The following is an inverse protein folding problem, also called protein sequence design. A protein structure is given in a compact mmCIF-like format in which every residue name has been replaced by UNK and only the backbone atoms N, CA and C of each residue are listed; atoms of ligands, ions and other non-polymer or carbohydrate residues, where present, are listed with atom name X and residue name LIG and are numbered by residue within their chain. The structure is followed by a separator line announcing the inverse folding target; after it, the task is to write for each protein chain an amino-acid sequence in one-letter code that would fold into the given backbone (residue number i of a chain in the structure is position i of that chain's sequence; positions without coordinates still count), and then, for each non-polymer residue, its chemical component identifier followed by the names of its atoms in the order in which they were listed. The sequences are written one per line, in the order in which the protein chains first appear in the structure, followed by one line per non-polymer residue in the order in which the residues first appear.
data_IF_253144069056
#
_entry.id   IF_253144069056
#
_cell.length_a   1.000
_cell.length_b   1.000
_cell.length_c   1.000
_cell.angle_alpha   90.00
_cell.angle_beta   90.00
_cell.angle_gamma   90.00
#
_symmetry.space_group_name_H-M   'P 1'
#
loop_
_entity.id
_entity.type
_entity.pdbx_description
1 polymer ?
#
# COMPACT_ATOMS: atom_id res chain seq x y z
N UNK A 1 10.06 -17.98 -31.72
CA UNK A 1 8.95 -17.43 -32.37
C UNK A 1 9.15 -15.85 -31.59
N UNK A 2 8.63 -14.95 -32.19
CA UNK A 2 8.82 -13.73 -32.39
C UNK A 2 7.39 -13.33 -30.65
N UNK A 3 7.95 -12.77 -29.84
CA UNK A 3 7.51 -12.54 -28.75
C UNK A 3 6.38 -11.38 -28.76
N UNK A 4 4.79 -11.14 -29.00
CA UNK A 4 3.99 -10.47 -28.87
C UNK A 4 4.27 -9.40 -28.18
N UNK A 5 4.24 -8.54 -28.91
CA UNK A 5 4.28 -6.80 -28.29
C UNK A 5 2.77 -7.02 -27.33
N UNK A 6 3.27 -6.90 -25.90
CA UNK A 6 2.20 -6.54 -25.06
C UNK A 6 1.50 -5.22 -25.34
N UNK A 7 0.15 -5.60 -25.48
CA UNK A 7 -0.97 -4.60 -25.73
C UNK A 7 -0.28 -3.15 -24.88
N UNK A 8 -0.79 -2.16 -24.67
CA UNK A 8 -0.35 -0.47 -24.19
C UNK A 8 -1.63 -1.29 -22.88
N UNK A 9 -1.13 -1.22 -21.75
CA UNK A 9 -1.80 -1.16 -20.91
C UNK A 9 -2.75 0.04 -20.72
N UNK A 10 -4.08 0.00 -20.37
CA UNK A 10 -5.23 1.06 -19.89
C UNK A 10 -4.69 1.71 -18.95
N UNK A 11 -4.42 2.71 -18.35
CA UNK A 11 -4.17 3.12 -17.07
C UNK A 11 -5.24 3.91 -16.71
N UNK A 12 -5.77 4.37 -17.58
CA UNK A 12 -7.36 5.21 -17.59
C UNK A 12 -8.47 4.86 -16.45
N UNK A 13 -8.41 3.32 -16.79
CA UNK A 13 -9.68 3.00 -15.80
C UNK A 13 -9.36 2.67 -14.63
N UNK A 14 -8.38 3.32 -13.46
CA UNK A 14 -7.86 3.23 -12.51
C UNK A 14 -8.16 4.76 -12.07
N UNK A 15 -9.03 4.83 -10.49
CA UNK A 15 -9.08 5.90 -9.84
C UNK A 15 -8.37 6.17 -8.66
N UNK A 16 -7.55 7.06 -9.09
CA UNK A 16 -6.41 7.84 -8.59
C UNK A 16 -6.42 8.81 -7.62
N UNK A 17 -6.68 8.91 -6.64
CA UNK A 17 -7.30 9.91 -5.11
C UNK A 17 -6.57 9.25 -3.81
N UNK A 18 -6.07 8.83 -3.52
CA UNK A 18 -4.67 8.55 -2.37
C UNK A 18 -4.37 9.87 -2.40
N UNK A 19 -5.41 10.38 -1.02
CA UNK A 19 -4.72 11.75 -0.34
C UNK A 19 -4.09 11.77 0.38
N UNK A 20 -2.59 12.88 0.25
CA UNK A 20 -2.14 13.05 1.12
C UNK A 20 -2.30 13.52 2.47
N UNK A 21 -1.79 12.34 3.02
CA UNK A 21 -1.70 12.34 4.83
C UNK A 21 -1.36 13.44 5.52
N UNK A 22 -2.27 13.91 6.37
CA UNK A 22 -2.55 15.07 7.01
C UNK A 22 -1.19 15.27 8.04
N UNK A 23 -0.14 16.35 8.12
CA UNK A 23 0.63 17.13 9.08
C UNK A 23 1.63 15.26 9.07
N UNK A 24 2.12 14.55 8.55
CA UNK A 24 2.73 14.02 8.76
C UNK A 24 4.43 14.02 9.27
N UNK A 25 4.78 15.42 9.10
CA UNK A 25 5.49 15.41 9.97
C UNK A 25 4.80 15.26 12.02
N UNK A 26 3.85 15.31 12.02
CA UNK A 26 3.77 14.65 13.67
C UNK A 26 3.82 13.22 13.78
N UNK A 27 3.88 12.33 12.80
CA UNK A 27 3.90 10.89 12.82
C UNK A 27 5.24 10.57 13.37
N UNK A 28 5.25 9.59 14.14
CA UNK A 28 6.91 9.22 14.80
C UNK A 28 7.87 8.36 13.48
N UNK A 29 9.02 9.48 13.66
CA UNK A 29 10.08 9.07 12.52
C UNK A 29 11.01 8.46 12.99
N UNK A 30 11.78 8.04 12.17
CA UNK A 30 13.16 6.92 12.29
C UNK A 30 13.96 7.07 13.69
N UNK A 31 13.77 8.38 14.17
CA UNK A 31 14.39 8.61 15.46
C UNK A 31 13.58 7.65 16.73
N UNK A 32 12.13 8.52 16.87
CA UNK A 32 11.47 7.49 17.72
C UNK A 32 11.60 6.01 17.61
N UNK A 33 11.34 5.50 15.85
CA UNK A 33 11.64 3.52 15.94
C UNK A 33 13.08 3.03 16.54
N UNK A 34 14.15 3.88 16.20
CA UNK A 34 15.21 3.22 16.53
C UNK A 34 15.51 3.82 18.68
N UNK A 35 14.78 4.91 19.45
CA UNK A 35 14.07 4.77 20.48
C UNK A 35 14.01 3.98 21.00
N UNK A 36 12.74 3.49 20.55
CA UNK A 36 12.05 2.55 21.32
C UNK A 36 12.17 1.42 21.01
N UNK A 37 13.41 1.06 20.11
CA UNK A 37 14.25 0.02 20.06
C UNK A 37 13.60 -1.13 18.87
N UNK A 38 12.52 -0.36 18.25
CA UNK A 38 12.14 -0.98 16.83
C UNK A 38 13.11 -1.41 15.97
N UNK A 39 14.38 -0.83 16.21
CA UNK A 39 14.97 -0.94 14.46
C UNK A 39 16.66 -0.67 15.78
N UNK A 40 17.63 -1.36 15.31
CA UNK A 40 18.59 -0.99 15.77
C UNK A 40 19.21 0.67 14.82
N UNK A 41 19.95 0.89 15.34
CA UNK A 41 20.98 2.35 15.06
C UNK A 41 21.55 2.39 13.78
N UNK A 42 22.49 0.94 14.39
CA UNK A 42 23.38 0.66 12.80
C UNK A 42 23.09 -0.60 12.53
N UNK A 43 22.57 -1.24 11.25
CA UNK A 43 21.99 -2.38 10.43
C UNK A 43 22.93 -2.62 9.37
N UNK A 44 23.66 -3.65 9.37
CA UNK A 44 23.85 -3.93 7.96
C UNK A 44 22.99 -4.35 7.17
N UNK A 45 22.80 -3.05 6.04
CA UNK A 45 21.87 -3.57 4.86
C UNK A 45 22.50 -3.92 3.93
N UNK A 46 21.60 -5.32 3.60
CA UNK A 46 22.48 -6.39 2.35
C UNK A 46 22.16 -5.52 0.97
N UNK A 47 23.00 -5.85 -0.12
CA UNK A 47 22.81 -4.78 -1.30
C UNK A 47 21.36 -5.23 -2.25
N UNK A 48 20.79 -6.49 -1.47
CA UNK A 48 19.70 -6.70 -2.19
C UNK A 48 18.42 -7.39 -1.51
N UNK A 49 17.23 -7.37 -1.46
CA UNK A 49 16.51 -8.14 -0.66
C UNK A 49 15.14 -8.07 -1.35
N UNK A 50 14.72 -9.28 -1.39
CA UNK A 50 13.24 -9.25 -1.91
C UNK A 50 12.25 -10.10 -1.04
N UNK A 51 11.01 -9.52 -0.72
CA UNK A 51 10.30 -9.97 0.04
C UNK A 51 8.76 -10.34 -1.03
N UNK A 52 8.86 -10.91 -2.01
CA UNK A 52 8.18 -11.21 -2.34
C UNK A 52 7.88 -12.65 -2.34
N UNK A 53 6.86 -13.82 -2.50
CA UNK A 53 6.87 -14.63 -2.14
C UNK A 53 5.34 -15.70 -2.88
N UNK A 54 5.35 -16.47 -3.21
CA UNK A 54 4.54 -17.32 -4.69
C UNK A 54 2.96 -17.06 -3.91
N UNK A 55 2.84 -17.33 -2.49
CA UNK A 55 1.22 -17.64 -2.14
C UNK A 55 0.93 -15.42 -2.15
N UNK A 56 1.62 -15.22 -2.51
CA UNK A 56 1.83 -13.25 -1.72
C UNK A 56 0.58 -12.73 -3.79
N UNK A 57 0.01 -13.01 -4.26
CA UNK A 57 -0.21 -12.50 -5.41
C UNK A 57 -0.91 -11.09 -5.25
N UNK A 58 -0.96 -10.39 -6.35
CA UNK A 58 -1.42 -9.33 -6.91
C UNK A 58 -2.06 -9.02 -6.70
N UNK A 59 -3.36 -8.08 -6.34
CA UNK A 59 -5.04 -8.08 -6.97
C UNK A 59 -5.26 -7.07 -7.61
N UNK A 60 -6.15 -6.69 -7.95
CA UNK A 60 -6.91 -5.47 -8.63
C UNK A 60 -8.12 -4.55 -8.15
N UNK A 61 -7.70 -3.71 -7.82
CA UNK A 61 -8.32 -2.71 -7.14
C UNK A 61 -9.87 -2.45 -8.32
N UNK A 62 -10.02 -2.67 -9.54
CA UNK A 62 -10.45 -2.09 -10.69
C UNK A 62 -10.68 -0.59 -10.57
N UNK A 63 -12.07 -0.16 -10.73
CA UNK A 63 -12.53 0.91 -11.06
C UNK A 63 -12.87 1.08 -10.14
N UNK A 64 -12.34 1.46 -8.68
CA UNK A 64 -12.59 2.11 -7.24
C UNK A 64 -11.61 2.62 -6.88
N UNK A 65 -11.67 3.62 -6.09
CA UNK A 65 -10.87 4.46 -5.39
C UNK A 65 -9.84 3.92 -4.23
N UNK A 66 -10.08 2.45 -3.73
CA UNK A 66 -9.33 1.29 -3.26
C UNK A 66 -7.59 1.14 -2.57
N UNK A 67 -7.10 2.21 -3.53
CA UNK A 67 -5.61 1.61 -3.48
C UNK A 67 -5.01 1.57 -2.12
N UNK A 68 -5.26 2.75 -1.36
CA UNK A 68 -4.94 2.57 0.23
C UNK A 68 -5.15 1.75 0.82
N UNK A 69 -6.51 0.63 0.77
CA UNK A 69 -7.02 -0.68 0.86
C UNK A 69 -5.92 -1.31 0.43
N UNK A 70 -5.68 -1.85 -0.78
CA UNK A 70 -4.99 -2.43 -1.07
C UNK A 70 -3.37 -2.51 -0.70
N UNK A 71 -2.76 -1.31 -0.88
CA UNK A 71 -1.69 -1.39 -0.69
C UNK A 71 -0.99 -1.49 1.34
N UNK A 72 -2.27 -0.96 1.66
CA UNK A 72 -2.42 -1.39 3.28
C UNK A 72 -2.34 -3.14 3.69
N UNK A 73 -3.85 -3.41 3.24
CA UNK A 73 -4.25 -4.48 3.86
C UNK A 73 -3.26 -5.79 3.11
N UNK A 74 -3.41 -5.80 1.78
CA UNK A 74 -2.91 -6.36 1.08
C UNK A 74 -1.14 -6.49 0.42
N UNK A 75 -0.82 -5.40 0.53
CA UNK A 75 0.27 -4.63 -0.06
C UNK A 75 1.51 -4.76 1.00
N UNK A 76 0.88 -4.72 2.44
CA UNK A 76 1.93 -4.46 3.68
C UNK A 76 1.48 -5.68 4.83
N UNK A 77 0.30 -5.29 5.47
CA UNK A 77 -0.47 -6.19 6.33
C UNK A 77 -0.07 -7.68 6.43
N UNK A 78 -1.25 -8.19 5.26
CA UNK A 78 -0.59 -9.22 4.89
C UNK A 78 0.32 -10.12 4.97
N UNK A 79 1.48 -9.99 4.71
CA UNK A 79 2.67 -10.19 4.60
C UNK A 79 3.09 -10.23 6.25
N UNK A 80 3.26 -9.36 6.95
CA UNK A 80 3.50 -9.01 8.32
C UNK A 80 2.22 -10.30 9.09
N UNK A 81 0.85 -10.33 8.83
CA UNK A 81 0.69 -11.09 9.32
C UNK A 81 1.13 -12.68 9.08
N UNK A 82 0.88 -12.88 7.89
CA UNK A 82 1.36 -14.09 7.50
C UNK A 82 2.99 -14.60 8.64
N UNK A 83 3.79 -13.63 8.27
CA UNK A 83 5.32 -13.56 8.98
C UNK A 83 5.32 -14.04 10.62
N UNK A 84 4.22 -13.40 10.80
CA UNK A 84 3.77 -13.63 12.44
C UNK A 84 3.30 -14.93 12.86
N UNK A 85 2.80 -15.67 11.97
CA UNK A 85 1.73 -16.45 11.86
C UNK A 85 0.27 -16.10 12.37
N UNK A 86 -0.10 -15.21 12.22
CA UNK A 86 -1.23 -14.67 12.77
C UNK A 86 -2.26 -14.74 11.86
N UNK A 87 -2.15 -14.79 11.00
CA UNK A 87 -3.15 -15.51 9.43
C UNK A 87 -2.03 -16.87 9.13
N UNK A 88 -3.17 -17.37 7.61
CA UNK A 88 -2.11 -18.58 6.62
C UNK A 88 -2.05 -17.97 5.56
N UNK A 89 -1.38 -18.82 4.79
CA UNK A 89 -0.59 -17.72 3.65
C UNK A 89 -1.81 -17.95 2.64
N UNK A 90 -2.49 -18.51 2.73
CA UNK A 90 -4.05 -18.76 1.60
C UNK A 90 -5.15 -17.38 1.91
N UNK A 91 -4.93 -16.91 3.74
CA UNK A 91 -5.66 -16.03 3.83
C UNK A 91 -5.36 -14.85 3.37
N UNK A 92 -6.50 -14.21 3.10
CA UNK A 92 -6.28 -12.35 2.75
C UNK A 92 -6.82 -11.36 3.61
N UNK A 93 -6.46 -10.29 3.72
CA UNK A 93 -7.40 -9.19 4.49
C UNK A 93 -7.80 -8.51 4.26
N UNK A 94 -9.08 -8.45 4.60
CA UNK A 94 -9.77 -7.52 3.91
C UNK A 94 -9.53 -6.16 3.39
N UNK A 95 -9.18 -5.67 1.90
CA UNK A 95 -8.92 -4.90 1.30
C UNK A 95 -10.09 -3.27 1.67
N UNK A 96 -11.44 -4.22 1.85
CA UNK A 96 -12.84 -3.51 1.55
C UNK A 96 -12.71 -2.51 3.10
N UNK A 97 -12.47 -3.31 4.20
CA UNK A 97 -12.44 -3.05 5.80
C UNK A 97 -11.80 -1.67 6.40
N UNK A 98 -10.76 -2.14 5.22
CA UNK A 98 -9.45 -1.13 5.72
C UNK A 98 -9.80 0.45 5.08
N UNK A 99 -10.35 0.01 3.52
CA UNK A 99 -10.41 1.58 3.16
C UNK A 99 -11.65 2.25 3.37
N UNK A 100 -12.82 1.58 3.58
CA UNK A 100 -13.79 2.15 4.56
C UNK A 100 -14.01 2.48 6.01
N UNK A 101 -13.27 2.10 7.00
CA UNK A 101 -12.83 1.81 8.30
C UNK A 101 -12.00 3.45 8.13
N UNK A 102 -11.10 3.38 7.32
CA UNK A 102 -10.02 4.73 7.03
C UNK A 102 -11.00 5.74 6.72
N UNK A 103 -12.28 5.96 5.62
CA UNK A 103 -12.49 6.95 5.31
C UNK A 103 -13.70 7.29 6.75
N UNK A 104 -13.90 6.61 7.64
CA UNK A 104 -15.15 6.75 8.05
C UNK A 104 -14.33 7.73 9.36
N UNK A 105 -12.94 7.14 9.42
CA UNK A 105 -12.05 7.96 10.22
C UNK A 105 -11.35 9.01 9.95
N UNK A 106 -11.11 9.21 8.87
CA UNK A 106 -10.75 10.53 8.38
C UNK A 106 -11.14 11.99 8.43
N UNK A 107 -10.33 13.10 8.85
CA UNK A 107 -10.79 14.28 9.05
C UNK A 107 -11.87 14.95 8.29
N UNK A 108 -12.29 14.55 6.62
CA UNK A 108 -12.96 14.73 5.60
C UNK A 108 -14.35 14.44 5.87
N UNK A 109 -14.58 13.20 6.61
CA UNK A 109 -15.88 12.55 6.18
C UNK A 109 -16.22 12.49 7.85
N UNK A 110 -17.15 13.29 8.29
CA UNK A 110 -18.13 13.11 9.20
C UNK A 110 -19.22 11.66 8.51
N UNK A 111 -18.98 10.35 8.93
CA UNK A 111 -19.30 8.98 8.76
C UNK A 111 -20.05 9.46 7.43
N UNK A 112 -19.55 8.79 5.96
CA UNK A 112 -20.58 8.65 5.27
C UNK A 112 -21.55 7.67 5.41
N UNK A 113 -22.84 8.84 5.19
CA UNK A 113 -24.21 8.06 4.83
C UNK A 113 -24.02 7.02 3.69
N UNK A 114 -23.33 7.02 2.34
CA UNK A 114 -23.01 6.28 1.85
C UNK A 114 -22.31 6.06 1.17
N UNK A 115 -21.38 4.95 0.89
CA UNK A 115 -20.16 4.51 0.43
C UNK A 115 -20.14 5.28 -0.82
N UNK A 116 -19.06 5.41 -1.30
CA UNK A 116 -18.88 6.15 -2.79
C UNK A 116 -17.38 5.77 -2.93
N UNK A 117 -17.57 4.56 -4.18
CA UNK A 117 -16.30 3.25 -4.30
C UNK A 117 -15.44 4.68 -4.61
N UNK A 118 -15.46 5.59 -5.53
CA UNK A 118 -14.56 6.66 -5.87
C UNK A 118 -13.71 7.18 -4.79
N UNK A 119 -14.25 7.26 -3.57
CA UNK A 119 -13.42 8.46 -2.44
C UNK A 119 -12.54 7.50 -2.28
N UNK A 120 -11.09 8.37 -2.16
CA UNK A 120 -10.01 7.71 -1.20
C UNK A 120 -9.93 8.36 0.03
N UNK A 121 -8.63 8.14 0.79
CA UNK A 121 -8.33 8.03 1.85
C UNK A 121 -7.01 8.09 2.04
N UNK A 122 -6.33 8.72 3.04
CA UNK A 122 -4.46 8.59 3.23
C UNK A 122 -3.88 7.58 3.72
N UNK A 123 -2.58 7.25 3.69
CA UNK A 123 -1.80 6.34 4.49
C UNK A 123 -2.20 6.19 5.73
N UNK A 124 -1.93 7.20 6.63
CA UNK A 124 -1.89 7.41 8.06
C UNK A 124 -3.37 7.11 8.97
N UNK A 125 -4.77 7.18 7.97
CA UNK A 125 -5.57 6.94 8.22
C UNK A 125 -6.27 5.05 8.10
N UNK A 126 -4.82 4.47 7.26
CA UNK A 126 -5.45 3.33 7.05
C UNK A 126 -4.25 2.50 8.31
N UNK A 127 -3.44 2.64 8.41
CA UNK A 127 -2.03 2.46 9.54
C UNK A 127 -3.11 2.54 10.86
N UNK A 128 -3.44 3.83 11.31
CA UNK A 128 -4.25 4.11 12.44
C UNK A 128 -6.10 3.18 12.48
N UNK A 129 -6.59 2.59 11.94
CA UNK A 129 -7.32 1.46 11.88
C UNK A 129 -6.78 0.27 11.95
N UNK A 130 -5.95 -0.34 11.14
CA UNK A 130 -4.90 -1.23 11.46
C UNK A 130 -4.34 -1.39 13.22
N UNK A 131 -3.64 -0.12 13.65
CA UNK A 131 -3.24 0.03 14.94
C UNK A 131 -4.52 -0.05 15.88
N UNK A 132 -5.40 0.57 16.00
CA UNK A 132 -6.38 0.98 16.96
C UNK A 132 -7.52 0.21 16.79
N UNK A 133 -7.98 -0.48 15.76
CA UNK A 133 -8.91 -1.57 15.50
C UNK A 133 -8.56 -2.66 14.87
N UNK A 134 -7.59 -3.08 14.21
CA UNK A 134 -7.42 -3.81 13.69
C UNK A 134 -7.88 -4.42 12.14
N UNK A 135 -7.54 -5.43 11.73
CA UNK A 135 -8.14 -5.75 10.37
C UNK A 135 -8.85 -7.07 10.27
N UNK A 136 -10.10 -6.88 9.52
CA UNK A 136 -10.69 -8.56 9.60
C UNK A 136 -10.13 -8.93 8.33
N UNK A 137 -10.24 -10.66 7.98
CA UNK A 137 -10.06 -11.32 7.04
C UNK A 137 -11.10 -11.08 5.40
N UNK A 138 -10.28 -11.30 4.03
CA UNK A 138 -11.34 -11.39 2.95
C UNK A 138 -12.41 -12.16 3.14
N UNK A 139 -12.78 -12.90 3.96
CA UNK A 139 -13.67 -14.22 4.21
C UNK A 139 -14.74 -13.49 4.85
N UNK A 140 -14.78 -12.36 6.20
CA UNK A 140 -15.22 -11.33 6.94
C UNK A 140 -16.16 -10.44 6.09
N UNK A 141 -15.40 -10.16 5.32
CA UNK A 141 -15.67 -8.49 4.62
C UNK A 141 -14.98 -8.84 3.18
N UNK A 142 -15.63 -9.71 2.03
CA UNK A 142 -14.89 -9.54 0.80
C UNK A 142 -14.82 -8.21 0.29
N UNK A 143 -13.92 -8.56 -1.06
CA UNK A 143 -13.79 -7.13 -2.19
C UNK A 143 -14.33 -7.77 -3.36
N UNK A 144 -15.63 -6.68 -3.45
CA UNK A 144 -15.80 -6.91 -4.71
C UNK A 144 -15.58 -6.30 -5.65
N UNK A 145 -15.75 -6.22 -6.85
CA UNK A 145 -15.13 -4.95 -8.42
C UNK A 145 -16.22 -5.46 -9.34
N UNK A 146 -17.17 -4.20 -10.01
CA UNK A 146 -17.10 -3.55 -8.72
C UNK A 146 -17.65 -4.33 -7.45
N UNK A 147 -17.27 -3.32 -6.78
CA UNK A 147 -18.05 -3.25 -5.10
C UNK A 147 -19.75 -3.42 -4.98
N UNK A 148 -20.28 -4.73 -4.39
CA UNK A 148 -21.27 -4.83 -4.60
C UNK A 148 -22.40 -3.84 -3.58
N UNK A 149 -23.42 -4.39 -2.95
CA UNK A 149 -24.31 -3.05 -2.07
C UNK A 149 -23.38 -2.42 -0.86
N UNK A 150 -23.63 -0.60 -1.42
CA UNK A 150 -23.54 0.12 -0.50
C UNK A 150 -23.17 0.01 0.48
N UNK A 151 -24.20 -0.67 1.05
CA UNK A 151 -24.61 -0.40 2.53
C UNK A 151 -23.40 -1.37 3.49
N UNK A 152 -22.40 -1.30 3.97
CA UNK A 152 -21.39 -2.20 4.25
C UNK A 152 -21.66 -2.00 5.88
N UNK A 153 -22.22 -1.56 6.74
CA UNK A 153 -22.49 -1.39 7.96
C UNK A 153 -23.63 -0.90 8.62
N UNK A 154 -24.47 -1.78 9.04
CA UNK A 154 -25.43 -1.31 9.70
C UNK A 154 -25.19 -1.34 11.20
N UNK A 155 -25.73 -0.52 12.12
CA UNK A 155 -25.16 -0.38 12.91
C UNK A 155 -24.29 -1.65 14.31
N UNK A 156 -25.14 -2.64 13.81
CA UNK A 156 -24.88 -3.66 14.63
C UNK A 156 -23.93 -4.47 13.79
N UNK A 157 -23.26 -3.98 12.62
CA UNK A 157 -21.95 -5.17 11.90
C UNK A 157 -20.91 -4.52 12.01
N UNK A 158 -20.86 -3.41 12.38
CA UNK A 158 -19.81 -2.18 12.76
C UNK A 158 -19.63 -2.75 14.06
N UNK A 159 -19.97 -2.88 15.32
CA UNK A 159 -19.37 -3.69 16.18
C UNK A 159 -18.68 -5.13 15.88
N UNK A 160 -19.22 -5.94 15.23
CA UNK A 160 -18.74 -6.99 15.23
C UNK A 160 -17.75 -7.24 14.10
N UNK A 161 -18.00 -6.22 13.14
CA UNK A 161 -16.22 -6.23 12.43
C UNK A 161 -15.13 -5.41 13.37
N UNK A 162 -15.48 -4.44 14.34
CA UNK A 162 -14.70 -3.90 15.22
C UNK A 162 -14.14 -5.15 16.26
N UNK A 163 -14.81 -5.88 16.53
CA UNK A 163 -14.70 -6.93 17.77
C UNK A 163 -13.88 -7.86 17.25
N UNK A 164 -14.14 -7.97 15.89
CA UNK A 164 -13.38 -9.63 15.06
C UNK A 164 -11.96 -8.59 14.56
N UNK A 165 -11.82 -7.67 14.12
CA UNK A 165 -10.95 -7.19 13.60
C UNK A 165 -9.35 -6.44 14.42
N UNK A 166 -10.25 -6.35 16.18
CA UNK A 166 -9.31 -6.24 17.34
C UNK A 166 -8.29 -7.28 17.22
N UNK A 167 -8.39 -8.68 17.18
CA UNK A 167 -7.55 -9.73 17.11
C UNK A 167 -5.98 -9.65 16.35
N UNK A 168 -6.86 -8.62 15.23
CA UNK A 168 -5.39 -8.57 14.23
C UNK A 168 -4.48 -7.19 14.13
N UNK A 169 -4.65 -6.82 15.47
CA UNK A 169 -4.30 -5.27 15.55
C UNK A 169 -2.25 -5.13 15.02
N UNK A 170 -1.60 -4.27 14.45
CA UNK A 170 -0.23 -3.64 14.48
C UNK A 170 -0.02 -2.81 15.41
N UNK A 171 1.20 -3.87 16.87
CA UNK A 171 2.02 -2.50 17.46
C UNK A 171 2.07 -0.93 16.78
N UNK A 172 2.49 -0.70 16.13
CA UNK A 172 2.79 0.69 15.47
C UNK A 172 2.75 0.86 14.45
N UNK A 173 3.59 2.07 13.85
CA UNK A 173 3.65 2.49 12.48
C UNK A 173 4.71 3.53 12.71
N UNK A 174 5.43 3.95 11.76
CA UNK A 174 6.67 4.85 11.82
C UNK A 174 6.77 5.53 10.06
N UNK A 175 6.76 7.37 10.01
CA UNK A 175 7.18 7.78 8.77
C UNK A 175 8.27 7.22 8.97
N UNK A 176 8.86 7.01 7.62
CA UNK A 176 10.59 6.94 7.27
C UNK A 176 11.66 7.98 6.58
N UNK A 177 10.39 9.10 6.36
CA UNK A 177 10.70 10.16 5.59
C UNK A 177 11.37 9.87 4.73
N UNK A 178 11.99 10.58 3.33
CA UNK A 178 12.31 10.81 2.34
C UNK A 178 14.14 9.95 1.92
N UNK A 179 14.06 9.76 2.96
CA UNK A 179 15.52 9.33 2.84
C UNK A 179 15.51 7.41 2.56
N UNK A 180 15.91 7.03 1.36
CA UNK A 180 15.96 5.52 0.58
C UNK A 180 16.81 4.77 1.25
N UNK A 181 18.15 5.28 2.07
CA UNK A 181 18.70 4.56 3.08
C UNK A 181 17.72 3.97 4.10
N UNK A 182 17.03 4.77 4.57
CA UNK A 182 16.12 4.49 5.60
C UNK A 182 14.78 3.54 5.08
N UNK A 183 14.27 3.43 3.99
CA UNK A 183 13.47 2.46 3.08
C UNK A 183 14.47 1.24 3.08
N UNK A 184 15.63 1.04 2.45
CA UNK A 184 16.09 -0.38 2.53
C UNK A 184 16.71 -0.71 3.60
N UNK A 185 17.12 -0.05 4.91
CA UNK A 185 17.18 -0.49 6.21
C UNK A 185 15.95 -1.30 6.62
N UNK A 186 14.26 -0.47 6.31
CA UNK A 186 13.10 -0.98 6.71
C UNK A 186 13.09 -2.40 6.41
N UNK A 187 12.64 -2.43 5.03
CA UNK A 187 12.54 -3.26 4.31
C UNK A 187 13.76 -4.63 4.48
N UNK A 188 14.96 -4.53 4.75
CA UNK A 188 15.92 -5.37 5.01
C UNK A 188 15.56 -6.55 6.22
N UNK A 189 15.11 -5.53 7.51
CA UNK A 189 14.72 -5.89 8.85
C UNK A 189 13.65 -5.95 9.62
N UNK A 190 12.60 -5.35 8.78
CA UNK A 190 11.37 -5.04 9.20
C UNK A 190 10.30 -5.65 8.54
N UNK A 191 10.37 -5.27 7.29
CA UNK A 191 9.32 -6.19 6.18
C UNK A 191 8.89 -4.75 5.17
N UNK A 192 8.00 -4.75 4.42
CA UNK A 192 7.17 -3.99 3.48
C UNK A 192 6.71 -2.66 4.13
N UNK A 193 7.38 -1.71 2.94
CA UNK A 193 6.83 -0.28 3.68
C UNK A 193 5.61 0.45 2.82
N UNK A 194 4.70 1.26 3.30
CA UNK A 194 3.56 1.39 2.53
C UNK A 194 3.89 3.02 1.99
N UNK A 195 3.48 3.20 0.69
CA UNK A 195 4.08 4.33 -0.03
C UNK A 195 2.95 5.33 -0.67
N UNK A 196 3.35 6.39 -0.95
CA UNK A 196 2.20 7.29 -1.40
C UNK A 196 2.75 7.81 -2.89
N UNK A 197 2.64 8.05 -3.84
CA UNK A 197 3.15 9.03 -5.15
C UNK A 197 2.10 9.68 -5.74
N UNK A 198 2.63 10.87 -6.37
CA UNK A 198 1.48 10.72 -7.69
C UNK A 198 1.96 10.23 -8.86
N UNK A 199 0.83 9.23 -9.35
CA UNK A 199 0.84 8.38 -11.19
C UNK A 199 1.47 9.70 -12.21
N UNK A 200 3.05 9.29 -12.84
CA UNK A 200 3.02 10.25 -14.03
C UNK A 200 3.13 9.16 -15.19
N UNK A 201 3.44 10.02 -16.43
CA UNK A 201 3.22 9.01 -17.21
C UNK A 201 3.84 8.13 -17.83
N UNK A 202 5.20 7.59 -16.84
CA UNK A 202 6.07 6.30 -16.63
C UNK A 202 4.99 4.82 -16.67
N UNK A 203 4.16 5.03 -15.70
CA UNK A 203 3.09 3.94 -15.47
C UNK A 203 2.32 3.76 -16.85
N UNK A 204 2.05 4.44 -17.45
CA UNK A 204 1.38 3.81 -19.00
C UNK A 204 2.24 3.14 -19.58
N UNK A 205 3.44 3.22 -19.30
CA UNK A 205 4.28 2.41 -20.40
C UNK A 205 5.12 1.08 -19.58
N UNK A 206 4.64 0.71 -18.08
CA UNK A 206 5.72 0.20 -16.98
C UNK A 206 5.28 -1.72 -17.89
N UNK A 207 4.41 -1.84 -18.58
CA UNK A 207 3.61 -3.04 -18.83
C UNK A 207 5.12 -3.15 -20.24
N UNK A 208 5.30 -2.27 -20.72
CA UNK A 208 5.90 -2.34 -22.31
C UNK A 208 7.64 -2.23 -22.27
N UNK A 209 7.68 -1.63 -20.80
CA UNK A 209 9.18 -2.05 -20.23
C UNK A 209 9.28 -2.60 -19.16
N UNK A 210 8.75 -3.88 -18.83
CA UNK A 210 8.87 -4.47 -17.41
C UNK A 210 8.96 -4.36 -16.44
N UNK A 211 8.00 -3.24 -16.43
CA UNK A 211 8.29 -2.64 -14.91
C UNK A 211 9.03 -1.37 -14.19
N UNK A 212 9.68 -1.29 -15.20
CA UNK A 212 10.86 -0.05 -15.28
C UNK A 212 10.34 1.35 -14.97
N UNK A 213 10.26 1.85 -13.84
CA UNK A 213 10.19 3.14 -13.38
C UNK A 213 11.25 3.99 -13.22
N UNK A 214 12.03 4.84 -14.67
CA UNK A 214 13.35 5.26 -14.24
C UNK A 214 13.31 6.96 -14.34
N UNK A 215 12.45 7.85 -15.01
CA UNK A 215 12.80 8.87 -14.81
C UNK A 215 11.12 9.69 -14.34
N UNK A 216 11.20 10.20 -12.97
CA UNK A 216 9.50 10.49 -12.90
C UNK A 216 9.78 11.90 -13.44
N UNK A 217 8.57 11.96 -14.20
CA UNK A 217 7.77 13.33 -14.79
C UNK A 217 7.58 14.55 -13.89
N UNK A 218 8.72 15.53 -13.40
CA UNK A 218 8.25 16.13 -12.57
C UNK A 218 6.86 17.82 -12.45
N UNK A 219 6.63 17.35 -13.65
CA UNK A 219 5.15 18.57 -14.41
C UNK A 219 3.78 18.15 -13.95
N UNK A 220 3.36 18.44 -12.51
CA UNK A 220 2.12 18.36 -11.53
C UNK A 220 0.77 17.89 -13.11
N UNK A 221 1.09 18.89 -14.42
CA UNK A 221 -0.12 18.55 -14.98
C UNK A 221 0.13 17.50 -15.56
N UNK A 222 0.92 16.74 -15.85
CA UNK A 222 0.98 15.38 -16.28
C UNK A 222 0.74 13.88 -15.55
N UNK A 223 0.39 14.68 -14.13
CA UNK A 223 0.42 13.40 -13.24
C UNK A 223 -1.47 13.16 -13.16
N UNK A 224 -1.19 11.71 -13.09
CA UNK A 224 -2.76 11.29 -13.37
C UNK A 224 -3.45 11.50 -12.01
N UNK A 225 -3.10 11.49 -10.43
CA UNK A 225 -3.20 11.14 -9.11
C UNK A 225 -2.79 10.45 -8.32
N UNK A 226 -2.99 10.37 -7.57
CA UNK A 226 -2.02 10.31 -6.11
C UNK A 226 -2.61 9.04 -5.88
N UNK A 227 -1.45 7.99 -5.61
CA UNK A 227 -1.59 6.24 -5.32
C UNK A 227 -1.17 5.87 -4.40
N UNK A 228 -1.27 4.39 -4.17
CA UNK A 228 -0.94 3.79 -2.93
C UNK A 228 -0.25 2.47 -3.41
N UNK A 229 0.94 2.25 -2.84
CA UNK A 229 1.70 0.97 -3.15
C UNK A 229 2.70 0.26 -2.03
N UNK A 230 2.58 -0.96 -1.98
CA UNK A 230 4.30 -1.12 -1.24
C UNK A 230 5.50 -1.33 -2.05
N UNK A 231 6.44 -0.70 -0.74
CA UNK A 231 7.60 -1.46 -1.77
C UNK A 231 8.00 -2.52 -0.52
N UNK A 232 8.25 -3.74 -1.56
CA UNK A 232 8.60 -5.11 -0.67
C UNK A 232 10.24 -5.79 -1.46
N UNK A 233 10.76 -4.95 -1.51
CA UNK A 233 12.23 -5.17 -1.86
C UNK A 233 13.33 -3.90 -2.53
N UNK A 234 14.38 -4.40 -2.65
CA UNK A 234 15.29 -3.51 -3.73
C UNK A 234 16.57 -4.13 -4.09
N UNK A 235 17.26 -3.86 -5.13
CA UNK A 235 18.27 -3.69 -5.32
C UNK A 235 19.40 -2.78 -5.11
N UNK A 236 20.99 -2.56 -5.66
CA UNK A 236 21.35 -1.54 -5.23
C UNK A 236 21.25 -0.09 -6.44
N UNK A 237 19.91 -0.77 -7.28
CA UNK A 237 19.45 0.53 -8.03
C UNK A 237 18.63 0.50 -8.03
N UNK A 238 17.64 0.14 -7.61
CA UNK A 238 16.04 0.05 -7.50
C UNK A 238 15.24 -0.20 -6.71
N UNK A 239 14.17 -0.09 -6.22
CA UNK A 239 13.31 -0.51 -5.31
C UNK A 239 12.09 -1.17 -5.92
N UNK A 240 11.63 -2.73 -5.86
CA UNK A 240 10.28 -3.37 -6.22
C UNK A 240 8.92 -2.91 -5.60
N UNK A 241 8.66 -2.13 -6.61
CA UNK A 241 7.02 -2.14 -6.31
C UNK A 241 6.24 -3.16 -6.25
N UNK A 242 5.28 -3.07 -5.44
CA UNK A 242 4.04 -3.57 -5.83
C UNK A 242 2.72 -3.05 -5.93
N UNK A 243 2.05 -3.26 -6.59
CA UNK A 243 0.87 -2.47 -7.26
C UNK A 243 -0.28 -3.02 -6.82
N UNK A 244 -1.47 -2.51 -7.64
CA UNK A 244 -2.66 -3.23 -7.25
C UNK A 244 -3.67 -3.35 -8.24
N UNK A 245 -3.13 -3.63 -9.58
CA UNK A 245 -3.79 -3.34 -11.01
C UNK A 245 -3.33 -4.30 -11.61
N UNK A 246 -3.79 -5.39 -10.77
CA UNK A 246 -3.72 -7.14 -11.41
C UNK A 246 -2.46 -7.50 -12.08
N UNK A 247 -2.00 -8.48 -12.16
CA UNK A 247 -0.79 -8.97 -12.90
C UNK A 247 -0.52 -8.74 -14.48
N UNK A 248 -1.76 -8.05 -15.01
CA UNK A 248 -1.59 -7.68 -16.29
C UNK A 248 -0.58 -6.41 -16.55
N UNK A 249 -0.43 -5.79 -15.44
CA UNK A 249 0.58 -4.10 -15.54
C UNK A 249 1.77 -4.57 -15.22
N UNK A 250 2.43 -3.90 -15.73
CA UNK A 250 4.33 -4.08 -15.33
C UNK A 250 4.59 -5.19 -15.35
N UNK A 251 5.96 -5.78 -14.49
CA UNK A 251 5.79 -7.26 -14.02
C UNK A 251 5.49 -7.83 -13.59
N UNK A 252 4.06 -8.72 -14.53
CA UNK A 252 3.25 -9.30 -13.51
C UNK A 252 2.88 -8.84 -12.10
N UNK A 253 2.32 -7.21 -12.01
CA UNK A 253 2.05 -6.54 -10.98
C UNK A 253 2.56 -6.19 -10.17
N UNK A 254 4.55 -6.09 -11.01
CA UNK A 254 5.26 -5.29 -10.15
C UNK A 254 6.18 -4.41 -11.06
N UNK A 255 6.97 -3.40 -10.05
CA UNK A 255 7.59 -2.64 -11.26
C UNK A 255 8.90 -2.29 -10.31
N UNK A 256 9.66 -1.63 -11.22
CA UNK A 256 11.09 -1.36 -10.47
C UNK A 256 11.56 0.01 -10.49
N UNK A 257 11.51 0.79 -9.28
CA UNK A 257 11.68 2.09 -9.12
C UNK A 257 13.32 2.44 -9.13
N UNK A 258 13.48 2.97 -10.32
CA UNK A 258 14.66 3.66 -9.98
C UNK A 258 15.16 4.53 -8.71
N UNK A 259 16.29 4.36 -7.84
CA UNK A 259 16.60 5.41 -7.27
C UNK A 259 16.45 7.02 -7.25
N UNK A 260 16.49 7.19 -8.37
CA UNK A 260 16.34 8.42 -8.92
C UNK A 260 15.01 8.83 -9.27
N UNK A 261 14.10 7.80 -9.45
CA UNK A 261 12.51 8.10 -9.00
C UNK A 261 12.20 8.19 -8.39
N UNK A 262 12.92 6.99 -7.63
CA UNK A 262 11.94 6.79 -6.01
C UNK A 262 11.83 8.05 -5.09
N UNK A 263 13.00 8.32 -5.08
CA UNK A 263 13.58 9.78 -4.60
C UNK A 263 12.75 11.16 -4.94
N UNK A 264 12.23 11.22 -6.07
CA UNK A 264 11.09 12.21 -6.46
C UNK A 264 10.09 11.81 -6.53
N UNK A 265 9.23 10.21 -6.68
CA UNK A 265 7.74 10.08 -6.94
C UNK A 265 7.09 10.10 -5.61
N UNK A 266 7.92 9.13 -5.06
CA UNK A 266 7.53 8.86 -3.54
C UNK A 266 7.47 9.94 -2.34
N UNK A 267 6.40 10.17 -2.00
CA UNK A 267 5.98 11.38 -1.30
C UNK A 267 6.08 11.27 0.15
N UNK A 268 5.26 9.89 0.45
CA UNK A 268 5.67 9.22 1.82
C UNK A 268 5.82 7.67 1.93
N UNK A 269 6.58 7.21 2.96
CA UNK A 269 6.75 6.25 3.36
C UNK A 269 6.42 5.58 4.95
N UNK A 270 5.87 4.95 5.03
CA UNK A 270 5.70 4.33 6.12
C UNK A 270 5.77 2.67 6.75
N UNK A 271 6.57 2.62 7.61
CA UNK A 271 7.13 1.06 8.15
C UNK A 271 6.21 0.44 9.32
N UNK A 272 5.68 -0.57 8.94
CA UNK A 272 4.68 -1.20 10.34
C UNK A 272 5.37 -2.45 11.34
N UNK A 273 5.41 -2.24 12.16
CA UNK A 273 5.57 -3.34 13.31
C UNK A 273 4.32 -4.13 14.16
N UNK A 274 4.62 -4.82 14.11
CA UNK A 274 4.27 -6.17 14.64
C UNK A 274 3.61 -6.37 16.39
#
# INVERSE_FOLDING_TARGET
MPIKAKGKFDVSKYILNCLPSPRPELDWGMSAAIAAGVRAALVAIPKYKDLREPWWNVGDQGMTGSCVGWGSADGVLRWHFVKAGKINQDEALSVRYIWMAAKETDTYTTRPTSFIEQDGTWLSAALDIARKYGVVTEAVLPFENPPGAPALYTAGDEMIFYATASQRKIGSYFNLGPNLKNWRSWIANQGPILTRLDVDPTWDNATETNGILDTYDTNPKHHRGGHCVALVGYTPEHFIVRNSWGAAWGDKGFAYALDKYAAKAFTEAYGVVM
#
